data_IF_565306783864
#
_entry.id   IF_565306783864
#
_cell.length_a   1.000
_cell.length_b   1.000
_cell.length_c   1.000
_cell.angle_alpha   90.00
_cell.angle_beta   90.00
_cell.angle_gamma   90.00
#
_symmetry.space_group_name_H-M   'P 1'
#
loop_
_entity.id
_entity.type
_entity.pdbx_description
1 polymer ?
#
# COMPACT_ATOMS: atom_id res chain seq x y z
N UNK A 1 20.40 -33.76 14.67
CA UNK A 1 19.91 -32.89 15.77
C UNK A 1 20.40 -31.72 14.63
N UNK A 2 20.03 -31.46 14.09
CA UNK A 2 20.34 -29.41 14.14
C UNK A 2 19.88 -28.51 14.89
N UNK A 3 20.44 -28.55 15.55
CA UNK A 3 20.60 -26.97 16.32
C UNK A 3 19.51 -26.12 15.50
N UNK A 4 18.42 -25.72 15.20
CA UNK A 4 17.55 -24.73 14.74
C UNK A 4 17.98 -23.55 15.67
N UNK A 5 18.98 -22.58 15.34
CA UNK A 5 19.22 -21.64 16.15
C UNK A 5 18.17 -20.46 16.08
N UNK A 6 17.27 -21.11 17.44
CA UNK A 6 16.20 -19.96 17.25
C UNK A 6 16.33 -18.71 17.71
N UNK A 7 16.50 -17.76 17.02
CA UNK A 7 17.00 -16.76 16.66
C UNK A 7 15.37 -15.64 16.92
N UNK A 8 15.10 -14.75 18.40
CA UNK A 8 13.65 -14.06 18.50
C UNK A 8 13.88 -12.86 17.57
N UNK A 9 15.46 -12.26 17.91
CA UNK A 9 15.23 -10.46 17.58
C UNK A 9 16.69 -10.31 16.93
N UNK A 10 16.30 -9.46 15.67
CA UNK A 10 17.16 -8.93 15.21
C UNK A 10 16.98 -7.50 14.85
N UNK A 11 18.28 -6.66 15.80
CA UNK A 11 18.63 -5.33 15.29
C UNK A 11 19.67 -5.00 14.49
N UNK A 12 19.52 -4.46 13.25
CA UNK A 12 20.48 -3.84 12.52
C UNK A 12 20.59 -2.48 12.12
N UNK A 13 21.97 -1.98 12.70
CA UNK A 13 22.20 -0.74 13.43
C UNK A 13 22.46 0.46 12.54
N UNK A 14 23.37 -0.35 11.52
CA UNK A 14 23.71 0.37 10.13
C UNK A 14 23.58 -0.29 8.75
N UNK A 15 23.19 0.20 7.84
CA UNK A 15 23.57 -0.79 6.49
C UNK A 15 24.62 0.58 5.54
N UNK A 16 26.21 0.02 5.74
CA UNK A 16 26.94 0.74 4.67
C UNK A 16 25.95 0.91 2.93
N UNK A 17 26.59 1.78 2.76
CA UNK A 17 25.87 2.15 1.05
C UNK A 17 25.63 1.40 0.05
N UNK A 18 24.96 0.58 -0.32
CA UNK A 18 24.96 -0.37 -0.71
C UNK A 18 23.44 -1.23 -0.71
N UNK A 19 22.19 -0.52 -0.83
CA UNK A 19 21.25 -1.06 0.01
C UNK A 19 20.66 -2.28 -0.64
N UNK A 20 20.56 -2.77 -1.64
CA UNK A 20 19.87 -3.69 -2.13
C UNK A 20 19.87 -5.19 -1.98
N UNK A 21 21.11 -5.59 -1.82
CA UNK A 21 21.43 -6.36 -1.21
C UNK A 21 21.28 -7.01 0.26
N UNK A 22 21.28 -6.01 1.38
CA UNK A 22 21.34 -6.06 2.98
C UNK A 22 19.02 -6.29 3.01
N UNK A 23 18.30 -6.20 1.81
CA UNK A 23 17.47 -5.77 2.31
C UNK A 23 17.01 -7.35 1.42
N UNK A 24 17.45 -7.80 0.31
CA UNK A 24 17.18 -9.11 -0.45
C UNK A 24 17.48 -9.98 0.79
N UNK A 25 18.58 -9.94 1.59
CA UNK A 25 19.30 -10.98 2.08
C UNK A 25 17.88 -11.34 3.50
N UNK A 26 17.78 -9.79 4.00
CA UNK A 26 16.96 -10.09 5.14
C UNK A 26 15.49 -10.60 5.04
N UNK A 27 14.85 -10.08 3.66
CA UNK A 27 13.71 -10.97 3.18
C UNK A 27 13.62 -12.01 3.42
N UNK A 28 14.58 -13.24 2.52
CA UNK A 28 14.88 -13.91 2.58
C UNK A 28 15.01 -14.94 3.70
N UNK A 29 15.36 -13.99 4.80
CA UNK A 29 15.32 -14.90 6.68
C UNK A 29 14.38 -14.59 6.80
N UNK A 30 14.13 -13.78 7.22
CA UNK A 30 11.97 -13.22 7.52
C UNK A 30 11.28 -14.87 6.89
N UNK A 31 11.30 -14.98 5.71
CA UNK A 31 10.57 -16.51 4.74
C UNK A 31 11.35 -17.64 5.24
N UNK A 32 11.87 -17.74 6.14
CA UNK A 32 12.74 -18.92 7.12
C UNK A 32 12.67 -18.96 8.08
N UNK A 33 12.55 -17.54 9.21
CA UNK A 33 12.30 -17.86 10.49
C UNK A 33 11.05 -17.47 11.22
N UNK A 34 10.09 -18.67 11.31
CA UNK A 34 9.11 -18.63 12.39
C UNK A 34 8.85 -17.91 13.37
N UNK A 35 10.24 -18.19 14.19
CA UNK A 35 10.24 -17.54 15.59
C UNK A 35 11.00 -16.09 15.66
N UNK A 36 11.02 -15.37 14.64
CA UNK A 36 11.49 -14.28 14.96
C UNK A 36 10.06 -13.20 15.25
N UNK A 37 10.51 -12.92 16.57
CA UNK A 37 9.81 -11.50 17.00
C UNK A 37 9.85 -10.55 17.35
N UNK A 38 11.24 -9.77 17.16
CA UNK A 38 11.27 -8.72 16.96
C UNK A 38 12.61 -8.28 15.97
N UNK A 39 12.27 -7.39 14.77
CA UNK A 39 12.80 -6.95 13.64
C UNK A 39 13.06 -5.46 13.59
N UNK A 40 14.27 -5.04 14.27
CA UNK A 40 14.67 -3.33 14.12
C UNK A 40 15.52 -3.31 12.43
N UNK A 41 15.19 -2.64 11.57
CA UNK A 41 15.98 -2.68 10.76
C UNK A 41 15.95 -1.14 10.01
N UNK A 42 15.51 -0.20 10.86
CA UNK A 42 15.41 1.14 10.69
C UNK A 42 15.88 2.14 8.86
N UNK A 43 17.49 1.65 8.80
CA UNK A 43 18.27 2.13 7.49
C UNK A 43 18.01 0.71 6.62
N UNK A 44 17.35 -0.25 6.29
CA UNK A 44 17.30 -1.50 5.78
C UNK A 44 16.49 -1.34 4.79
N UNK A 45 16.72 -0.92 3.55
CA UNK A 45 15.30 -0.79 2.72
C UNK A 45 14.36 -1.62 1.50
N UNK A 46 13.27 -1.70 1.93
CA UNK A 46 12.90 -2.92 1.58
C UNK A 46 11.59 -2.63 0.31
N UNK A 47 12.44 -3.03 -1.07
CA UNK A 47 11.16 -2.76 -1.84
C UNK A 47 9.82 -2.97 -2.41
N UNK A 48 8.76 -2.18 -2.34
CA UNK A 48 7.78 -2.77 -2.25
C UNK A 48 6.96 -3.79 -3.12
N UNK A 49 7.48 -4.08 -3.91
CA UNK A 49 7.39 -5.09 -5.06
C UNK A 49 7.43 -6.23 -4.67
N UNK A 50 8.36 -6.89 -3.61
CA UNK A 50 8.22 -8.20 -2.31
C UNK A 50 7.06 -7.88 -2.01
N UNK A 51 5.87 -7.38 -1.45
CA UNK A 51 5.10 -7.59 -1.01
C UNK A 51 3.60 -7.30 -1.85
N UNK A 52 4.13 -7.33 -3.08
CA UNK A 52 2.73 -7.20 -4.18
C UNK A 52 2.96 -8.90 -4.88
N UNK A 53 1.72 -9.63 -4.05
CA UNK A 53 1.47 -10.97 -3.98
C UNK A 53 0.26 -10.71 -5.59
N UNK A 54 0.06 -10.02 -5.48
CA UNK A 54 -1.07 -10.27 -6.43
C UNK A 54 -0.80 -9.48 -8.30
N UNK A 55 0.12 -8.74 -8.08
CA UNK A 55 0.90 -8.16 -9.55
C UNK A 55 -0.13 -6.98 -9.03
N UNK A 56 -0.32 -5.94 -8.26
CA UNK A 56 -1.20 -5.12 -8.36
C UNK A 56 -0.26 -3.52 -9.35
N UNK A 57 1.09 -3.75 -8.88
CA UNK A 57 1.89 -2.56 -8.61
C UNK A 57 2.35 -2.85 -10.40
N UNK A 58 2.34 -3.74 -10.77
CA UNK A 58 3.33 -4.05 -12.08
C UNK A 58 2.22 -3.86 -13.29
N UNK A 59 1.13 -3.21 -13.57
CA UNK A 59 0.13 -2.67 -14.33
C UNK A 59 1.12 -2.14 -15.68
N UNK A 60 2.15 -1.85 -15.91
CA UNK A 60 2.98 -1.19 -16.69
C UNK A 60 3.64 -2.50 -17.59
N UNK A 61 3.80 -3.75 -16.55
CA UNK A 61 4.47 -4.90 -17.63
C UNK A 61 6.06 -4.70 -17.50
N UNK A 62 6.75 -4.27 -16.91
CA UNK A 62 7.97 -4.06 -17.27
C UNK A 62 8.94 -4.74 -16.05
N UNK A 63 7.87 -5.17 -15.18
CA UNK A 63 8.85 -5.73 -13.76
C UNK A 63 9.36 -7.22 -13.91
N UNK A 64 10.07 -7.90 -15.24
CA UNK A 64 10.77 -8.47 -15.24
C UNK A 64 12.44 -7.39 -14.88
N UNK A 65 12.77 -7.60 -13.32
CA UNK A 65 13.98 -8.13 -12.81
C UNK A 65 14.92 -8.06 -13.53
N UNK A 66 15.29 -7.83 -14.59
CA UNK A 66 16.69 -8.41 -15.10
C UNK A 66 18.02 -7.85 -14.44
N UNK A 67 18.30 -9.15 -13.61
CA UNK A 67 20.09 -8.75 -13.15
C UNK A 67 21.02 -8.01 -14.31
N UNK A 68 21.97 -7.28 -13.76
CA UNK A 68 22.68 -6.70 -14.62
C UNK A 68 23.79 -7.41 -15.57
N UNK A 69 23.14 -8.82 -15.32
CA UNK A 69 24.16 -10.12 -15.68
C UNK A 69 22.86 -10.44 -16.74
N UNK A 70 21.73 -9.91 -17.02
CA UNK A 70 21.10 -10.66 -18.11
C UNK A 70 20.26 -12.18 -17.06
N UNK A 71 20.46 -12.31 -16.10
CA UNK A 71 19.76 -13.43 -16.02
C UNK A 71 18.86 -12.92 -15.17
N UNK A 72 17.37 -13.99 -15.85
CA UNK A 72 16.43 -13.43 -14.93
C UNK A 72 16.18 -14.00 -13.64
N UNK A 73 16.38 -13.05 -12.75
CA UNK A 73 16.44 -13.17 -11.71
C UNK A 73 15.13 -13.91 -11.13
N UNK A 74 15.00 -15.05 -10.68
CA UNK A 74 14.01 -15.74 -10.17
C UNK A 74 13.20 -15.03 -9.60
N UNK A 75 11.65 -15.18 -9.64
CA UNK A 75 10.25 -14.41 -9.30
C UNK A 75 10.56 -14.21 -7.78
N UNK A 76 11.57 -13.25 -6.59
CA UNK A 76 11.52 -13.55 -5.59
C UNK A 76 10.41 -12.72 -4.38
N UNK A 77 9.67 -12.26 -5.84
CA UNK A 77 8.49 -11.51 -5.32
C UNK A 77 7.24 -12.23 -4.89
N UNK A 78 7.47 -13.42 -4.70
CA UNK A 78 6.38 -14.31 -4.12
C UNK A 78 6.60 -15.01 -2.48
N UNK A 79 7.71 -14.98 -2.31
CA UNK A 79 8.19 -15.48 -0.80
C UNK A 79 7.29 -14.58 0.26
N UNK A 80 6.42 -15.17 1.57
CA UNK A 80 5.89 -14.85 2.10
C UNK A 80 6.54 -15.08 3.61
N UNK A 81 6.87 -14.11 4.08
CA UNK A 81 7.27 -13.97 5.41
C UNK A 81 6.70 -15.06 6.56
N UNK A 82 7.50 -15.97 7.35
CA UNK A 82 7.61 -16.94 8.15
C UNK A 82 7.33 -16.46 9.60
N UNK A 83 7.69 -15.65 9.85
CA UNK A 83 7.51 -14.74 11.26
C UNK A 83 6.45 -14.09 11.39
N UNK A 84 5.65 -15.06 11.46
CA UNK A 84 3.48 -15.02 12.08
C UNK A 84 3.74 -14.32 13.45
N UNK A 85 4.06 -14.57 14.31
CA UNK A 85 4.51 -14.16 15.40
C UNK A 85 5.53 -13.15 16.49
N UNK A 86 5.72 -12.29 14.75
CA UNK A 86 6.55 -10.96 15.16
C UNK A 86 5.46 -9.69 15.95
N UNK A 87 6.42 -8.82 17.00
CA UNK A 87 5.87 -8.18 17.65
C UNK A 87 6.47 -6.80 17.85
N UNK A 88 7.40 -6.58 17.27
CA UNK A 88 8.05 -5.60 16.66
C UNK A 88 8.57 -5.18 15.33
N UNK A 89 8.39 -4.44 14.57
CA UNK A 89 8.59 -4.34 12.98
C UNK A 89 8.70 -2.87 13.11
N UNK A 90 10.45 -2.68 12.89
CA UNK A 90 11.47 -1.12 12.42
C UNK A 90 11.32 -1.84 11.06
N UNK A 91 11.19 -0.85 9.72
CA UNK A 91 11.50 -0.93 8.42
C UNK A 91 11.48 0.21 7.63
N UNK A 92 12.44 0.47 6.28
CA UNK A 92 11.77 1.70 5.30
C UNK A 92 11.60 0.81 4.23
N UNK A 93 10.95 1.38 3.32
CA UNK A 93 10.48 1.24 1.80
C UNK A 93 10.70 2.09 0.97
N UNK A 94 11.25 1.34 -0.07
CA UNK A 94 11.41 2.37 -1.30
C UNK A 94 11.05 2.84 -2.03
N UNK A 95 11.09 4.17 -2.13
CA UNK A 95 11.14 4.91 -3.58
C UNK A 95 11.23 4.83 -4.97
N UNK A 96 11.92 3.97 -5.23
CA UNK A 96 12.63 3.65 -6.28
C UNK A 96 11.52 4.11 -7.66
N UNK A 97 10.88 4.06 -7.98
CA UNK A 97 10.36 3.48 -9.33
C UNK A 97 9.00 4.62 -9.66
N UNK A 98 9.00 5.54 -10.23
CA UNK A 98 8.60 6.64 -10.92
C UNK A 98 7.17 6.59 -11.06
N UNK A 99 6.73 7.64 -11.32
CA UNK A 99 5.28 8.67 -11.02
C UNK A 99 4.50 8.11 -9.93
N UNK A 100 3.96 9.42 -8.95
CA UNK A 100 2.55 9.30 -7.86
C UNK A 100 2.95 8.58 -6.99
N UNK A 101 2.28 9.29 -5.77
CA UNK A 101 1.88 8.42 -4.74
C UNK A 101 0.44 7.51 -4.90
N UNK A 102 0.94 6.49 -5.01
CA UNK A 102 -0.51 5.50 -5.87
C UNK A 102 -0.84 5.49 -4.19
N UNK A 103 -2.26 4.93 -4.50
CA UNK A 103 -3.02 4.58 -3.44
C UNK A 103 -2.57 2.94 -2.99
N UNK A 104 -2.11 2.32 -4.38
CA UNK A 104 -1.53 0.59 -4.62
C UNK A 104 -1.04 0.32 -3.60
N UNK A 105 0.45 1.35 -3.36
CA UNK A 105 1.29 0.62 -2.98
C UNK A 105 1.39 0.59 -1.64
N UNK A 106 0.29 1.81 -0.83
CA UNK A 106 0.17 1.98 0.62
C UNK A 106 -0.54 0.44 0.58
N UNK A 107 -1.86 0.76 -0.26
CA UNK A 107 -2.90 -0.90 0.31
C UNK A 107 -1.61 -2.24 -0.04
N UNK A 108 -1.15 -2.34 -0.89
CA UNK A 108 -0.09 -3.58 -0.67
C UNK A 108 0.68 -3.48 0.55
N UNK A 109 1.29 -2.76 0.79
CA UNK A 109 2.03 -2.54 2.10
C UNK A 109 1.35 -2.93 3.26
N UNK A 110 0.49 -2.50 3.75
CA UNK A 110 -0.53 -2.47 4.70
C UNK A 110 -1.54 -3.80 4.59
N UNK A 111 -2.21 -3.82 3.51
CA UNK A 111 -2.46 -5.10 3.27
C UNK A 111 -1.69 -6.39 3.93
N UNK A 112 -0.27 -6.25 3.13
CA UNK A 112 0.59 -7.49 3.51
C UNK A 112 0.86 -7.45 4.80
N UNK A 113 1.57 -6.44 5.46
CA UNK A 113 1.46 -6.37 6.95
C UNK A 113 0.47 -6.80 7.73
N UNK A 114 -0.83 -6.52 7.77
CA UNK A 114 -1.85 -7.06 7.98
C UNK A 114 -2.51 -8.37 8.51
N UNK A 115 -1.82 -9.17 6.65
CA UNK A 115 -2.22 -10.47 7.05
C UNK A 115 -1.13 -11.22 7.48
N UNK A 116 0.12 -11.20 7.48
CA UNK A 116 1.53 -11.70 7.63
C UNK A 116 1.41 -11.20 9.48
N UNK A 117 1.85 -10.11 9.86
CA UNK A 117 1.80 -10.08 11.01
C UNK A 117 0.55 -9.71 12.16
N UNK A 118 -0.22 -10.27 11.81
CA UNK A 118 -1.16 -10.04 12.74
C UNK A 118 -1.38 -9.71 14.20
N UNK A 119 0.01 -10.39 14.96
CA UNK A 119 0.28 -10.17 16.38
C UNK A 119 1.18 -8.68 16.75
N UNK A 120 1.47 -8.02 15.87
CA UNK A 120 2.24 -6.73 15.20
C UNK A 120 1.71 -5.54 16.81
N UNK A 121 2.73 -5.08 17.75
CA UNK A 121 2.76 -4.37 18.73
C UNK A 121 3.27 -2.88 18.61
N UNK A 122 4.45 -2.95 18.09
CA UNK A 122 4.97 -2.03 17.71
C UNK A 122 5.41 -2.16 16.46
N UNK A 123 5.09 -0.74 15.65
CA UNK A 123 4.96 -0.75 14.25
C UNK A 123 5.69 0.37 13.59
N UNK A 124 6.97 0.63 12.90
CA UNK A 124 7.01 1.99 12.56
C UNK A 124 7.88 1.48 10.85
N UNK A 125 6.99 2.54 9.90
CA UNK A 125 7.28 2.58 8.72
C UNK A 125 7.94 3.91 8.44
N UNK A 126 8.96 3.92 7.94
CA UNK A 126 9.62 4.91 7.20
C UNK A 126 9.27 4.86 5.52
N UNK A 127 8.40 5.34 5.02
CA UNK A 127 8.06 5.31 3.16
C UNK A 127 7.84 6.86 2.75
N UNK A 128 8.55 7.42 1.53
CA UNK A 128 8.14 7.95 0.87
C UNK A 128 6.74 8.29 0.58
N UNK A 129 5.68 8.60 0.15
CA UNK A 129 4.52 8.67 -0.39
C UNK A 129 3.26 8.10 0.33
N UNK A 130 3.28 7.70 1.55
CA UNK A 130 2.36 6.75 2.11
C UNK A 130 1.15 7.39 2.25
N UNK A 131 0.18 6.41 1.86
CA UNK A 131 -1.38 7.43 2.37
C UNK A 131 -1.86 6.33 3.08
N UNK A 132 -2.18 8.22 4.08
CA UNK A 132 -3.30 7.35 5.16
C UNK A 132 -4.48 7.39 5.22
N UNK A 133 -4.93 7.78 4.00
CA UNK A 133 -6.78 7.79 3.18
C UNK A 133 -6.92 5.79 3.55
N UNK A 134 -8.46 5.97 3.42
CA UNK A 134 -9.17 5.22 3.16
C UNK A 134 -8.62 4.23 1.44
N UNK A 135 -8.45 4.86 0.47
CA UNK A 135 -7.86 4.59 -0.30
C UNK A 135 -6.55 4.22 -0.19
N UNK A 136 -5.38 4.76 0.05
CA UNK A 136 -4.36 4.22 0.80
C UNK A 136 -4.35 2.78 1.44
N UNK A 137 -5.58 2.23 2.04
CA UNK A 137 -5.52 1.20 2.63
C UNK A 137 -5.07 1.22 4.25
N UNK A 138 -5.06 2.61 4.77
CA UNK A 138 -4.40 2.77 5.99
C UNK A 138 -5.15 1.86 6.94
N UNK A 139 -6.78 1.81 6.77
CA UNK A 139 -7.68 1.10 7.84
C UNK A 139 -7.22 -0.65 7.92
N UNK A 140 -6.18 -1.17 6.54
CA UNK A 140 -6.25 -2.75 6.56
C UNK A 140 -5.62 -2.96 8.03
N UNK A 141 -4.67 -2.13 8.54
CA UNK A 141 -4.00 -1.96 9.38
C UNK A 141 -4.70 -2.23 10.61
N UNK A 142 -6.01 -1.78 10.95
CA UNK A 142 -7.20 -2.22 12.02
C UNK A 142 -7.29 -3.63 12.41
N UNK A 143 -6.86 -4.55 11.45
CA UNK A 143 -6.36 -6.00 11.52
C UNK A 143 -5.27 -6.56 12.85
N UNK A 144 -4.54 -5.52 12.81
CA UNK A 144 -3.56 -5.79 13.68
C UNK A 144 -3.94 -4.92 15.19
N UNK A 145 -4.69 -6.05 15.94
CA UNK A 145 -5.13 -5.84 17.21
C UNK A 145 -4.79 -6.37 18.45
N UNK A 146 -3.60 -6.39 18.34
CA UNK A 146 -2.15 -6.08 19.46
C UNK A 146 -1.78 -5.21 19.35
N UNK A 147 -2.03 -3.87 18.16
CA UNK A 147 -1.10 -2.66 17.81
C UNK A 147 -0.95 -1.88 19.09
N UNK A 148 -0.15 -1.64 19.78
CA UNK A 148 0.11 -0.84 20.58
C UNK A 148 0.78 1.03 20.50
N UNK A 149 1.92 0.98 19.38
CA UNK A 149 2.58 2.10 19.00
C UNK A 149 2.61 1.88 17.01
N UNK A 150 2.11 3.23 16.85
CA UNK A 150 2.39 3.23 15.31
C UNK A 150 3.27 4.16 15.31
N UNK A 151 4.56 4.13 14.52
CA UNK A 151 5.18 5.48 14.10
C UNK A 151 5.39 5.46 12.26
N UNK A 152 5.22 6.46 11.58
CA UNK A 152 4.76 7.00 10.34
C UNK A 152 5.59 7.71 9.89
N UNK A 153 7.23 7.33 9.58
CA UNK A 153 7.60 9.30 8.71
C UNK A 153 7.41 8.78 7.25
N UNK A 154 6.81 9.43 6.55
CA UNK A 154 6.58 10.06 5.30
C UNK A 154 6.57 11.36 4.77
N UNK A 155 6.71 11.67 3.34
CA UNK A 155 7.11 12.70 2.76
C UNK A 155 5.70 13.48 2.84
N UNK A 156 6.07 15.57 3.22
CA UNK A 156 5.00 16.23 3.37
C UNK A 156 4.11 16.16 2.02
N UNK A 157 4.16 16.16 1.27
CA UNK A 157 3.83 16.27 -0.53
C UNK A 157 2.00 16.22 -0.53
N UNK A 158 1.49 15.21 0.24
CA UNK A 158 0.40 14.81 0.58
C UNK A 158 -0.72 16.20 1.21
N UNK A 159 -0.84 17.12 0.02
CA UNK A 159 -1.32 18.45 0.49
C UNK A 159 -2.88 18.65 0.93
N UNK A 160 -3.73 17.50 0.80
CA UNK A 160 -5.02 17.01 0.38
C UNK A 160 -6.11 16.31 1.02
N UNK A 161 -5.28 14.86 1.76
CA UNK A 161 -5.83 13.72 1.71
C UNK A 161 -6.64 13.62 3.31
N UNK A 162 -6.90 14.53 3.89
CA UNK A 162 -7.63 14.42 5.17
C UNK A 162 -8.80 13.76 5.68
N UNK A 163 -9.70 13.76 4.26
CA UNK A 163 -11.10 13.65 4.15
C UNK A 163 -10.98 11.73 4.30
N UNK A 164 -11.89 11.60 5.13
CA UNK A 164 -12.35 10.02 5.34
C UNK A 164 -11.49 9.14 6.54
N UNK A 165 -10.88 10.15 7.14
CA UNK A 165 -10.32 9.08 8.51
C UNK A 165 -11.39 8.88 9.60
N UNK A 166 -12.53 9.61 9.18
CA UNK A 166 -13.57 9.26 10.35
C UNK A 166 -13.91 7.61 11.05
N UNK A 167 -13.33 6.52 9.76
CA UNK A 167 -12.83 5.56 10.22
C UNK A 167 -12.19 4.91 11.39
N UNK A 168 -11.29 6.01 12.18
CA UNK A 168 -10.60 5.66 13.25
C UNK A 168 -11.03 5.88 14.17
N UNK A 169 -12.14 6.29 14.49
CA UNK A 169 -12.87 7.29 15.71
C UNK A 169 -13.38 5.63 16.60
N UNK A 170 -13.15 5.57 17.57
CA UNK A 170 -13.07 4.32 18.42
C UNK A 170 -14.61 4.00 18.76
N UNK A 171 -15.44 4.68 18.23
CA UNK A 171 -16.53 5.20 18.26
C UNK A 171 -17.35 5.36 16.82
N UNK A 172 -18.04 4.88 15.99
CA UNK A 172 -18.65 5.67 14.88
C UNK A 172 -19.99 5.86 15.12
N UNK A 173 -19.76 6.66 14.78
CA UNK A 173 -21.35 7.52 14.77
C UNK A 173 -22.56 6.64 13.95
N UNK A 174 -23.46 6.50 13.67
CA UNK A 174 -24.43 6.51 13.22
C UNK A 174 -24.53 6.75 11.21
N UNK A 175 -24.06 7.99 11.67
CA UNK A 175 -23.81 8.94 10.26
C UNK A 175 -21.99 8.65 9.84
N UNK A 176 -21.27 8.44 10.60
CA UNK A 176 -19.57 7.92 10.45
C UNK A 176 -19.80 6.35 9.27
N UNK A 177 -21.06 5.79 10.29
CA UNK A 177 -20.82 4.36 9.60
C UNK A 177 -21.47 4.29 7.95
N UNK A 178 -22.43 5.38 7.84
CA UNK A 178 -23.11 5.30 6.70
C UNK A 178 -22.55 5.75 5.64
N UNK A 179 -21.47 6.84 5.80
CA UNK A 179 -20.18 7.63 5.10
C UNK A 179 -19.26 6.30 4.83
N UNK A 180 -18.68 5.22 5.33
CA UNK A 180 -17.81 4.37 5.41
C UNK A 180 -18.48 3.70 4.40
N UNK A 181 -19.79 3.22 4.91
CA UNK A 181 -20.31 2.22 3.71
C UNK A 181 -20.75 2.73 2.22
N UNK A 182 -21.13 3.96 2.18
CA UNK A 182 -21.44 4.63 0.82
C UNK A 182 -19.82 4.56 0.17
N UNK A 183 -18.57 4.98 0.69
CA UNK A 183 -17.45 4.71 0.23
C UNK A 183 -16.98 3.33 -0.28
N UNK A 184 -17.37 2.00 0.83
CA UNK A 184 -16.72 1.43 0.26
C UNK A 184 -17.84 0.59 -1.39
N UNK A 185 -18.89 1.21 -0.35
CA UNK A 185 -19.69 0.46 -2.31
C UNK A 185 -19.71 1.43 -3.38
N UNK A 186 -19.06 2.29 -3.34
CA UNK A 186 -18.51 3.61 -4.01
C UNK A 186 -17.15 2.39 -4.55
N UNK A 187 -16.40 2.06 -3.78
CA UNK A 187 -15.34 1.23 -4.63
C UNK A 187 -15.77 0.09 -5.01
N UNK A 188 -16.60 -1.04 -4.44
CA UNK A 188 -17.10 -1.94 -4.95
C UNK A 188 -17.48 -1.54 -6.35
N UNK A 189 -18.19 -0.80 -6.99
CA UNK A 189 -18.28 -0.26 -8.21
C UNK A 189 -17.24 -0.20 -9.05
N UNK A 190 -16.37 0.36 -8.80
CA UNK A 190 -15.24 0.99 -9.17
C UNK A 190 -14.50 -0.73 -9.69
N UNK A 191 -14.22 -1.14 -8.78
CA UNK A 191 -13.66 -2.69 -8.58
C UNK A 191 -13.98 -3.56 -9.75
N UNK A 192 -15.59 -3.14 -9.85
CA UNK A 192 -16.12 -4.71 -11.20
C UNK A 192 -15.67 -3.80 -12.49
N UNK A 193 -15.94 -2.67 -12.86
CA UNK A 193 -15.10 -1.92 -13.78
C UNK A 193 -13.80 -2.46 -14.00
N UNK A 194 -13.04 -2.57 -13.75
CA UNK A 194 -11.54 -2.59 -13.56
C UNK A 194 -11.29 -4.22 -13.70
N UNK A 195 -12.13 -5.16 -12.97
CA UNK A 195 -11.72 -6.90 -13.05
C UNK A 195 -12.46 -7.08 -14.52
N UNK A 196 -13.11 -6.34 -15.37
CA UNK A 196 -13.41 -6.80 -16.86
C UNK A 196 -12.21 -6.58 -17.49
N UNK A 197 -10.92 -5.33 -17.38
CA UNK A 197 -9.96 -5.82 -18.05
C UNK A 197 -8.71 -5.98 -17.15
N UNK A 198 -8.57 -6.79 -16.11
CA UNK A 198 -7.50 -7.09 -15.41
C UNK A 198 -7.05 -8.72 -15.85
N UNK A 199 -6.78 -8.90 -17.21
CA UNK A 199 -6.10 -10.31 -17.72
C UNK A 199 -5.32 -10.80 -16.72
N UNK A 200 -5.62 -11.66 -15.68
CA UNK A 200 -4.97 -12.71 -14.99
C UNK A 200 -3.72 -13.06 -15.44
N UNK A 201 -3.07 -12.53 -14.80
CA UNK A 201 -1.72 -12.90 -15.39
C UNK A 201 -1.18 -14.29 -14.88
N UNK A 202 -1.71 -15.05 -14.91
CA UNK A 202 -1.60 -16.72 -14.96
C UNK A 202 -1.81 -16.66 -16.68
N UNK A 203 -0.87 -16.99 -17.40
CA UNK A 203 -0.93 -17.76 -18.67
C UNK A 203 -0.93 -18.80 -18.75
N UNK A 204 -2.28 -19.75 -18.47
CA UNK A 204 -2.91 -20.76 -19.22
C UNK A 204 -2.39 -20.64 -20.98
N UNK A 205 -0.87 -20.96 -21.06
CA UNK A 205 -0.81 -21.00 -22.40
C UNK A 205 -1.53 -22.36 -23.44
N UNK A 206 -2.99 -22.58 -23.37
CA UNK A 206 -3.34 -23.30 -24.06
C UNK A 206 -3.65 -22.78 -25.32
N UNK A 207 -2.89 -22.71 -26.69
CA UNK A 207 -3.42 -22.24 -27.56
C UNK A 207 -4.17 -23.71 -28.28
N UNK A 208 -5.45 -23.80 -28.33
CA UNK A 208 -6.18 -25.02 -29.23
C UNK A 208 -6.97 -23.84 -30.02
N UNK A 209 -6.92 -24.17 -31.40
CA UNK A 209 -7.77 -23.46 -32.39
C UNK A 209 -9.06 -24.22 -32.53
N UNK A 210 -9.91 -24.00 -32.16
CA UNK A 210 -11.23 -23.56 -32.08
C UNK A 210 -12.21 -22.43 -32.74
N UNK A 211 -12.36 -22.44 -34.24
CA UNK A 211 -13.31 -22.07 -34.65
C UNK A 211 -14.60 -21.08 -34.04
N UNK A 212 -14.61 -19.72 -34.19
CA UNK A 212 -15.66 -19.25 -33.75
C UNK A 212 -16.89 -19.45 -33.64
N UNK A 213 -17.86 -19.53 -33.31
CA UNK A 213 -19.23 -19.86 -32.77
C UNK A 213 -19.60 -18.44 -32.69
N UNK A 214 -20.61 -17.51 -33.13
CA UNK A 214 -21.15 -16.25 -32.71
C UNK A 214 -21.94 -15.70 -31.44
N UNK A 215 -21.26 -14.97 -31.01
CA UNK A 215 -21.77 -14.69 -29.56
C UNK A 215 -23.50 -14.52 -29.12
N UNK A 216 -23.88 -15.70 -27.97
CA UNK A 216 -25.37 -15.76 -27.78
C UNK A 216 -25.55 -13.79 -27.64
N UNK A 217 -27.24 -13.59 -27.67
CA UNK A 217 -27.13 -11.84 -27.52
C UNK A 217 -27.02 -11.79 -25.50
N UNK A 218 -26.67 -10.55 -25.83
CA UNK A 218 -26.39 -9.86 -24.34
C UNK A 218 -27.60 -9.51 -23.60
N UNK A 219 -27.95 -9.88 -22.56
CA UNK A 219 -29.31 -9.90 -21.87
C UNK A 219 -29.52 -7.88 -21.43
N UNK A 220 -30.72 -7.71 -21.81
CA UNK A 220 -31.04 -6.75 -21.80
C UNK A 220 -31.84 -6.46 -20.50
N UNK A 221 -32.00 -7.45 -19.78
CA UNK A 221 -32.55 -7.34 -18.23
C UNK A 221 -31.79 -6.91 -17.04
N UNK A 222 -30.55 -6.06 -17.13
CA UNK A 222 -29.80 -5.96 -15.51
C UNK A 222 -29.94 -4.82 -15.31
N UNK A 223 -30.23 -3.58 -16.57
CA UNK A 223 -30.23 -2.27 -15.86
C UNK A 223 -31.48 -1.59 -14.88
N UNK A 224 -32.84 -2.44 -15.07
CA UNK A 224 -33.83 -1.75 -14.53
C UNK A 224 -34.02 -1.84 -12.86
N UNK A 225 -32.76 -2.23 -11.97
CA UNK A 225 -33.29 -2.25 -10.77
C UNK A 225 -32.34 -1.34 -9.92
N UNK A 226 -31.46 -0.87 -10.36
CA UNK A 226 -30.27 -0.06 -9.61
C UNK A 226 -30.48 1.17 -9.40
N UNK A 227 -30.31 1.61 -8.31
CA UNK A 227 -30.80 2.85 -8.50
C UNK A 227 -29.84 3.28 -7.54
N UNK A 228 -28.96 4.48 -8.45
CA UNK A 228 -27.24 5.17 -8.71
C UNK A 228 -26.82 5.43 -7.46
N UNK A 229 -25.77 5.01 -6.39
CA UNK A 229 -25.65 5.39 -4.86
C UNK A 229 -25.29 6.99 -5.05
N UNK A 230 -25.19 7.49 -6.14
CA UNK A 230 -25.31 8.88 -6.42
C UNK A 230 -26.40 9.90 -5.90
N UNK A 231 -27.57 8.99 -6.07
CA UNK A 231 -28.54 9.15 -5.14
C UNK A 231 -28.79 9.46 -3.75
N UNK A 232 -27.96 9.22 -3.20
CA UNK A 232 -27.68 8.44 -1.61
C UNK A 232 -26.73 9.84 -1.38
N UNK A 233 -25.78 10.04 -2.05
CA UNK A 233 -24.77 11.08 -1.90
C UNK A 233 -25.15 12.31 -2.20
N UNK A 234 -26.65 12.79 -2.49
CA UNK A 234 -27.15 14.15 -2.75
C UNK A 234 -27.49 14.50 -1.40
N UNK A 235 -28.67 13.49 -0.97
CA UNK A 235 -29.55 13.28 0.26
C UNK A 235 -28.38 13.65 1.45
N UNK A 236 -27.00 12.93 1.69
CA UNK A 236 -26.57 12.96 2.52
C UNK A 236 -25.47 13.93 2.63
N UNK A 237 -25.36 14.71 1.58
CA UNK A 237 -24.53 15.82 1.35
C UNK A 237 -25.05 17.45 1.70
N UNK A 238 -26.74 17.04 1.60
CA UNK A 238 -27.39 18.01 1.90
C UNK A 238 -27.37 17.80 3.83
N UNK A 239 -26.87 17.06 4.20
CA UNK A 239 -26.67 17.44 5.86
C UNK A 239 -25.08 17.91 6.03
N UNK A 240 -24.38 17.89 5.29
CA UNK A 240 -22.71 18.58 5.81
C UNK A 240 -23.31 20.11 5.28
N UNK A 241 -23.89 20.56 5.16
CA UNK A 241 -24.06 21.98 5.08
C UNK A 241 -24.98 22.67 6.19
N UNK A 242 -25.42 21.47 7.24
CA UNK A 242 -25.88 21.97 8.47
C UNK A 242 -24.88 22.43 9.23
N UNK A 243 -24.19 23.79 9.68
CA UNK A 243 -23.40 24.36 10.74
C UNK A 243 -22.57 23.90 11.22
N UNK A 244 -21.15 23.93 10.80
CA UNK A 244 -20.09 24.60 11.84
C UNK A 244 -20.83 25.75 12.66
N UNK A 245 -20.94 25.63 13.87
CA UNK A 245 -21.00 26.72 14.85
C UNK A 245 -20.08 27.95 14.37
N UNK A 246 -20.61 29.35 14.28
CA UNK A 246 -19.83 29.92 14.23
C UNK A 246 -18.67 30.11 15.77
N UNK A 247 -17.50 30.11 15.58
CA UNK A 247 -16.75 29.82 16.70
C UNK A 247 -16.88 31.81 16.83
N UNK A 248 -17.03 31.80 18.15
CA UNK A 248 -16.67 33.30 18.93
C UNK A 248 -15.84 34.25 18.41
N UNK A 249 -16.09 35.23 17.67
CA UNK A 249 -15.62 36.51 17.54
C UNK A 249 -15.47 36.91 18.45
N UNK A 250 -13.94 36.99 19.26
CA UNK A 250 -13.43 37.55 20.99
C UNK A 250 -12.75 38.58 19.93
N UNK A 251 -12.83 39.58 19.12
CA UNK A 251 -12.02 40.78 19.10
C UNK A 251 -11.75 41.85 19.79
N UNK A 252 -10.46 41.69 20.28
CA UNK A 252 -9.41 42.98 20.77
C UNK A 252 -8.26 42.81 21.05
N UNK A 253 -7.18 43.20 20.81
CA UNK A 253 -6.16 43.90 20.69
C UNK A 253 -5.42 44.08 19.40
N UNK A 254 -5.12 45.37 19.11
CA UNK A 254 -4.33 45.64 17.89
C UNK A 254 -2.53 45.98 18.72
N UNK A 255 -1.65 45.45 18.06
CA UNK A 255 -0.67 46.41 17.63
C UNK A 255 0.32 45.89 16.48
N UNK A 256 0.34 45.84 15.73
CA UNK A 256 0.99 47.07 14.65
C UNK A 256 2.10 47.64 14.85
N UNK A 257 2.85 46.28 14.12
CA UNK A 257 4.50 46.18 13.58
C UNK A 257 4.87 45.53 12.78
N UNK A 258 6.36 45.72 12.20
CA UNK A 258 7.00 45.06 11.06
C UNK A 258 5.65 44.30 9.74
N UNK A 259 6.01 45.77 9.12
CA UNK A 259 5.97 45.11 7.25
C UNK A 259 6.16 46.00 6.65
N UNK A 260 7.89 45.44 6.54
CA UNK A 260 8.76 46.42 5.79
C UNK A 260 9.96 45.04 5.65
N UNK A 261 10.58 45.12 4.65
CA UNK A 261 11.73 44.03 4.54
C UNK A 261 10.99 42.66 3.90
N UNK A 262 10.36 42.83 2.30
CA UNK A 262 10.37 41.92 1.59
C UNK A 262 10.32 42.66 0.04
N UNK A 263 11.63 43.41 -0.02
CA UNK A 263 11.35 43.42 -1.24
C UNK A 263 12.90 43.55 -2.33
N UNK A 264 13.49 43.17 -1.75
CA UNK A 264 15.32 42.82 -2.23
C UNK A 264 15.63 41.41 -2.18
N UNK A 265 15.35 40.85 -3.44
CA UNK A 265 16.12 39.10 -3.55
C UNK A 265 15.30 38.67 -5.09
N UNK A 266 15.52 39.60 -5.81
CA UNK A 266 14.39 39.15 -7.39
C UNK A 266 15.43 39.70 -8.41
N UNK A 267 17.05 39.74 -8.37
CA UNK A 267 17.71 40.12 -9.78
C UNK A 267 19.21 39.83 -9.31
N UNK A 268 19.35 38.13 -9.32
CA UNK A 268 20.11 37.74 -9.22
C UNK A 268 20.28 36.04 -9.74
N UNK A 269 19.73 35.45 -10.79
CA UNK A 269 20.19 34.36 -11.75
C UNK A 269 19.84 34.28 -13.19
N UNK A 270 20.33 34.78 -14.03
CA UNK A 270 20.57 34.97 -15.32
C UNK A 270 22.03 35.18 -15.78
N UNK A 271 22.51 34.26 -15.39
CA UNK A 271 23.48 34.33 -16.14
C UNK A 271 24.53 33.04 -15.80
N UNK A 272 24.60 32.22 -16.65
CA UNK A 272 25.62 30.82 -16.22
C UNK A 272 24.81 29.63 -17.03
N UNK A 273 24.79 29.42 -18.43
CA UNK A 273 24.52 28.23 -18.83
C UNK A 273 24.94 28.14 -20.68
N UNK A 274 26.37 28.70 -20.18
CA UNK A 274 26.83 28.15 -21.66
C UNK A 274 27.71 27.28 -21.41
N UNK A 275 27.48 25.91 -22.93
CA UNK A 275 28.61 25.40 -23.60
C UNK A 275 28.68 23.90 -22.74
N UNK A 276 28.26 22.58 -23.40
CA UNK A 276 29.25 21.61 -23.69
C UNK A 276 28.55 21.15 -24.81
N UNK A 277 28.87 20.53 -25.57
CA UNK A 277 29.03 19.96 -27.02
C UNK A 277 29.78 18.61 -26.49
N UNK A 278 30.02 17.46 -26.67
CA UNK A 278 30.61 16.61 -27.03
C UNK A 278 29.76 15.53 -27.28
N UNK A 279 29.59 14.99 -28.79
CA UNK A 279 30.38 13.52 -29.45
C UNK A 279 28.81 12.56 -29.60
N UNK A 280 28.43 12.44 -30.61
CA UNK A 280 27.74 11.09 -31.24
C UNK A 280 28.66 10.15 -32.10
N UNK A 281 29.30 9.10 -31.30
CA UNK A 281 30.34 8.09 -31.98
C UNK A 281 28.92 6.74 -32.29
N UNK A 282 29.04 7.04 -34.29
CA UNK A 282 28.22 5.64 -34.86
C UNK A 282 28.97 4.27 -34.38
N UNK A 283 28.90 3.52 -33.60
CA UNK A 283 29.42 2.16 -33.44
C UNK A 283 28.70 1.48 -34.51
N UNK A 284 29.59 1.06 -35.78
CA UNK A 284 28.62 0.02 -36.46
C UNK A 284 29.62 -1.35 -36.46
N UNK A 285 28.90 -2.13 -35.78
CA UNK A 285 28.54 -3.69 -35.64
C UNK A 285 28.07 -4.77 -36.86
N UNK A 286 29.03 -5.17 -38.30
CA UNK A 286 28.61 -6.00 -38.98
C UNK A 286 29.56 -6.85 -38.56
N UNK A 287 29.07 -8.14 -38.33
CA UNK A 287 30.05 -9.48 -38.00
C UNK A 287 29.00 -10.64 -37.63
N UNK A 288 28.23 -11.59 -38.44
CA UNK A 288 27.84 -12.96 -39.08
C UNK A 288 29.00 -13.81 -38.69
N UNK A 289 28.38 -14.72 -37.54
CA UNK A 289 28.99 -15.73 -37.79
C UNK A 289 27.76 -17.23 -37.30
N UNK A 290 28.39 -18.38 -38.35
CA UNK A 290 26.56 -18.87 -37.77
C UNK A 290 27.01 -20.16 -37.08
N UNK A 291 25.65 -20.67 -36.37
CA UNK A 291 25.86 -21.68 -35.98
C UNK A 291 24.67 -23.36 -35.95
N UNK A 292 24.84 -24.17 -36.24
CA UNK A 292 24.25 -25.24 -36.86
C UNK A 292 23.25 -26.37 -35.99
N UNK A 293 22.04 -25.33 -35.56
CA UNK A 293 20.88 -26.50 -35.11
C UNK A 293 21.31 -27.52 -35.28
N UNK A 294 21.36 -28.72 -34.49
CA UNK A 294 21.16 -30.08 -34.71
C UNK A 294 19.68 -30.18 -34.19
N UNK A 295 18.37 -30.48 -34.72
CA UNK A 295 16.94 -30.59 -33.84
C UNK A 295 17.30 -31.83 -33.33
N UNK A 296 17.23 -31.74 -32.07
CA UNK A 296 17.24 -33.25 -31.17
C UNK A 296 15.35 -33.06 -30.62
N UNK A 297 14.66 -34.05 -31.26
CA UNK A 297 12.76 -33.77 -31.13
C UNK A 297 13.02 -34.83 -29.67
N UNK A 298 13.13 -33.48 -28.43
CA UNK A 298 12.29 -33.91 -27.37
C UNK A 298 10.91 -34.09 -27.51
N UNK A 299 10.23 -35.28 -26.67
CA UNK A 299 9.12 -35.69 -26.80
C UNK A 299 8.60 -34.02 -25.67
N UNK A 300 6.99 -33.92 -26.16
CA UNK A 300 6.43 -32.67 -26.20
C UNK A 300 6.47 -32.90 -24.08
N UNK A 301 6.07 -32.45 -23.25
CA UNK A 301 6.16 -32.01 -22.01
C UNK A 301 5.16 -32.72 -21.84
N UNK A 302 4.92 -33.30 -20.74
CA UNK A 302 3.78 -33.78 -19.89
C UNK A 302 2.17 -32.21 -20.14
N UNK A 303 1.44 -32.57 -20.07
CA UNK A 303 0.54 -31.57 -20.12
C UNK A 303 0.62 -31.02 -18.58
N UNK A 304 0.40 -29.81 -18.45
CA UNK A 304 0.72 -29.08 -16.81
C UNK A 304 -0.61 -29.76 -15.60
N UNK A 305 -0.01 -30.71 -14.77
CA UNK A 305 -1.25 -30.63 -13.79
C UNK A 305 -1.69 -30.01 -13.29
N UNK A 306 -3.03 -29.59 -13.96
CA UNK A 306 -4.05 -28.51 -13.81
C UNK A 306 -4.59 -28.54 -11.91
N UNK A 307 -4.32 -29.50 -11.49
CA UNK A 307 -5.15 -30.18 -10.02
C UNK A 307 -4.05 -29.20 -8.70
N UNK A 308 -2.89 -28.71 -8.60
CA UNK A 308 -2.10 -28.11 -7.74
C UNK A 308 -2.20 -26.53 -7.29
N UNK A 309 -2.65 -25.72 -8.32
CA UNK A 309 -2.53 -24.35 -8.10
C UNK A 309 -3.58 -23.70 -7.24
N UNK A 310 -4.00 -24.30 -6.24
CA UNK A 310 -5.05 -23.61 -5.26
C UNK A 310 -4.93 -23.71 -3.70
N UNK A 311 -3.63 -24.01 -3.40
CA UNK A 311 -3.25 -24.40 -1.99
C UNK A 311 -2.16 -23.36 -1.91
N UNK A 312 -1.04 -22.72 -2.94
CA UNK A 312 -0.50 -21.17 -2.79
C UNK A 312 -0.62 -20.28 -2.04
N UNK A 313 -1.89 -19.86 -2.01
CA UNK A 313 -2.46 -18.80 -1.56
C UNK A 313 -2.91 -18.43 -0.08
N UNK A 314 -2.98 -19.90 0.48
CA UNK A 314 -3.24 -20.00 1.60
C UNK A 314 -1.96 -20.14 2.69
N UNK A 315 -1.87 -19.11 3.37
CA UNK A 315 -0.21 -19.48 4.71
C UNK A 315 -1.10 -19.74 5.95
N UNK A 316 -0.63 -21.03 6.90
CA UNK A 316 -1.26 -20.94 8.33
C UNK A 316 -2.62 -20.25 8.02
N UNK A 317 -3.74 -20.90 7.20
CA UNK A 317 -5.25 -20.63 7.01
C UNK A 317 -4.96 -19.10 7.13
N UNK A 318 -4.27 -18.29 6.88
CA UNK A 318 -4.56 -16.96 6.63
C UNK A 318 -4.65 -17.23 4.66
N UNK A 319 -6.01 -16.32 4.22
CA UNK A 319 -5.75 -16.31 2.72
C UNK A 319 -5.15 -14.75 2.26
N UNK A 320 -4.14 -14.66 1.30
CA UNK A 320 -3.30 -14.10 1.01
C UNK A 320 -3.88 -13.97 -0.27
N UNK A 321 -5.04 -14.13 -0.66
CA UNK A 321 -5.67 -13.58 -2.12
C UNK A 321 -6.32 -11.95 -1.59
N UNK A 322 -6.24 -10.97 -3.05
CA UNK A 322 -6.86 -9.61 -3.00
C UNK A 322 -5.86 -8.76 -2.09
N UNK A 323 -4.57 -9.22 -1.55
CA UNK A 323 -3.66 -8.34 -0.77
C UNK A 323 -3.52 -7.04 -1.49
N UNK A 324 -3.73 -5.90 -1.07
CA UNK A 324 -3.69 -4.26 -1.57
C UNK A 324 -4.93 -4.34 -2.33
N UNK A 325 -5.67 -5.12 -2.88
CA UNK A 325 -6.60 -4.92 -3.89
C UNK A 325 -7.94 -4.42 -3.02
N UNK A 326 -8.50 -3.92 -3.63
CA UNK A 326 -9.80 -2.86 -3.11
C UNK A 326 -11.12 -3.73 -2.08
N UNK A 327 -10.72 -4.71 -2.99
CA UNK A 327 -11.91 -6.12 -2.29
C UNK A 327 -10.98 -6.46 -0.94
N UNK A 328 -9.59 -6.32 -0.65
CA UNK A 328 -9.32 -6.52 0.57
C UNK A 328 -10.66 -5.69 1.92
N UNK A 329 -10.35 -4.14 1.58
CA UNK A 329 -11.19 -3.03 2.01
C UNK A 329 -11.93 -3.49 2.34
N UNK A 330 -12.99 -4.20 1.53
CA UNK A 330 -14.37 -4.45 1.62
C UNK A 330 -14.62 -5.81 2.19
N UNK A 331 -13.89 -6.74 2.41
CA UNK A 331 -13.65 -8.05 3.03
C UNK A 331 -13.37 -7.20 4.63
N UNK A 332 -12.56 -6.65 5.00
CA UNK A 332 -12.37 -5.85 6.45
C UNK A 332 -13.57 -5.30 6.77
N UNK A 333 -14.48 -4.91 6.48
CA UNK A 333 -15.35 -3.91 6.88
C UNK A 333 -16.43 -4.83 6.79
N UNK A 334 -17.03 -5.82 6.25
CA UNK A 334 -17.88 -6.71 5.87
C UNK A 334 -17.69 -7.53 7.23
N UNK A 335 -16.21 -8.10 7.63
CA UNK A 335 -15.98 -8.95 9.14
C UNK A 335 -16.42 -8.48 9.59
N UNK A 336 -16.45 -7.15 9.36
CA UNK A 336 -16.47 -6.21 11.33
C UNK A 336 -17.72 -5.89 11.27
N UNK A 337 -18.98 -5.50 9.88
CA UNK A 337 -20.28 -5.71 10.41
C UNK A 337 -20.99 -6.92 10.94
N UNK A 338 -20.38 -8.34 10.53
CA UNK A 338 -21.01 -9.78 10.65
C UNK A 338 -20.46 -9.96 12.11
N UNK A 339 -19.59 -9.47 12.85
CA UNK A 339 -19.25 -9.44 14.25
C UNK A 339 -20.38 -8.58 14.68
N UNK A 340 -20.81 -7.39 14.14
CA UNK A 340 -21.34 -6.83 15.24
C UNK A 340 -23.00 -7.27 15.14
N UNK A 341 -23.42 -8.19 14.15
CA UNK A 341 -24.60 -8.66 14.06
C UNK A 341 -24.97 -9.92 15.06
N UNK A 342 -24.06 -10.45 15.75
CA UNK A 342 -24.35 -11.20 16.94
C UNK A 342 -24.29 -11.32 18.51
N UNK A 343 -25.38 -9.94 18.49
CA UNK A 343 -25.45 -9.56 20.08
C UNK A 343 -24.38 -8.78 20.76
N UNK A 344 -22.87 -8.82 20.12
CA UNK A 344 -22.32 -8.51 21.31
C UNK A 344 -22.06 -6.95 20.98
N UNK A 345 -22.54 -6.25 22.14
CA UNK A 345 -23.03 -4.76 21.63
C UNK A 345 -21.79 -3.80 21.68
N UNK A 346 -20.62 -4.85 21.66
CA UNK A 346 -19.11 -4.01 21.43
C UNK A 346 -18.34 -3.90 20.24
N UNK A 347 -18.77 -2.97 19.48
CA UNK A 347 -17.97 -2.52 18.32
C UNK A 347 -16.71 -2.22 18.47
N UNK A 348 -16.22 -2.95 18.21
CA UNK A 348 -14.27 -3.59 18.63
C UNK A 348 -14.17 -2.21 18.22
N UNK A 349 -13.13 -1.05 18.70
CA UNK A 349 -12.73 0.11 17.92
C UNK A 349 -11.64 -0.30 17.14
N UNK A 350 -11.53 0.19 16.06
CA UNK A 350 -10.20 0.48 15.38
C UNK A 350 -9.03 0.93 16.23
N UNK A 351 -8.07 -0.52 16.47
CA UNK A 351 -6.99 -0.43 17.66
C UNK A 351 -7.62 -0.46 18.73
N UNK A 352 -7.87 -1.94 19.49
CA UNK A 352 -8.01 -1.61 20.82
C UNK A 352 -7.34 -1.46 21.76
N UNK A 353 -6.14 -1.25 21.66
CA UNK A 353 -5.22 -1.57 22.52
C UNK A 353 -3.62 -0.18 21.94
N UNK A 354 -4.53 0.34 20.94
CA UNK A 354 -3.71 1.75 20.31
C UNK A 354 -3.29 2.76 21.17
N UNK A 355 -1.78 2.95 21.90
CA UNK A 355 -1.66 3.57 23.22
C UNK A 355 -0.98 5.36 22.37
N UNK A 356 -0.23 5.07 21.38
CA UNK A 356 0.38 5.63 21.42
C UNK A 356 0.79 5.56 19.02
N UNK A 357 0.51 6.91 18.85
CA UNK A 357 0.60 7.31 17.46
C UNK A 357 1.87 8.37 16.88
N UNK A 358 2.75 7.97 15.90
CA UNK A 358 3.46 9.44 15.91
C UNK A 358 3.50 9.85 13.93
N UNK A 359 3.86 10.71 14.00
CA UNK A 359 3.52 10.80 12.34
C UNK A 359 4.31 11.93 12.12
N UNK A 360 5.67 11.92 11.08
CA UNK A 360 6.87 12.63 10.91
C UNK A 360 7.07 12.97 9.73
N UNK A 361 7.43 14.09 9.45
CA UNK A 361 7.55 14.41 8.22
C UNK A 361 9.07 14.07 7.75
N UNK A 362 9.36 13.36 6.76
CA UNK A 362 10.59 13.34 6.42
C UNK A 362 11.65 14.03 6.21
N UNK A 363 10.53 15.13 5.29
CA UNK A 363 11.41 16.07 4.51
C UNK A 363 11.20 17.41 5.36
N UNK A 364 11.83 18.92 5.62
CA UNK A 364 11.63 19.56 6.06
C UNK A 364 10.48 20.98 5.42
N UNK A 365 10.25 20.24 4.17
CA UNK A 365 9.51 20.90 2.81
C UNK A 365 8.07 21.21 3.95
N UNK A 366 7.63 22.50 3.66
CA UNK A 366 6.08 22.66 3.47
C UNK A 366 5.11 22.35 3.92
N UNK A 367 5.06 20.77 4.33
CA UNK A 367 3.97 19.59 4.40
C UNK A 367 3.45 19.72 6.10
N UNK A 368 4.31 20.32 7.29
CA UNK A 368 4.55 20.64 8.42
C UNK A 368 2.92 21.24 9.02
N UNK A 369 2.18 21.75 8.15
CA UNK A 369 0.66 22.06 8.45
C UNK A 369 -0.25 21.26 8.55
N UNK A 370 0.18 20.38 6.98
CA UNK A 370 -1.04 19.42 6.51
C UNK A 370 -0.93 17.89 7.82
N UNK A 371 0.73 17.69 8.45
CA UNK A 371 0.90 16.77 8.92
C UNK A 371 -0.03 17.20 10.70
N UNK A 372 -0.22 18.42 11.15
CA UNK A 372 -0.22 18.72 12.15
C UNK A 372 -2.20 18.82 12.14
N UNK A 373 -2.60 19.05 11.20
CA UNK A 373 -4.22 19.16 10.90
C UNK A 373 -4.22 17.39 10.88
N UNK A 374 -3.82 16.88 10.24
CA UNK A 374 -3.78 15.07 10.45
C UNK A 374 -4.18 14.53 11.82
N UNK A 375 -2.73 15.36 12.90
CA UNK A 375 -2.49 15.19 13.94
C UNK A 375 -3.93 15.39 15.11
N UNK A 376 -4.30 17.20 14.51
CA UNK A 376 -5.06 17.67 15.01
C UNK A 376 -6.76 16.75 14.99
N UNK A 377 -6.88 16.37 13.92
CA UNK A 377 -7.95 15.37 13.62
C UNK A 377 -7.94 14.06 14.39
N UNK A 378 -7.27 13.10 14.49
CA UNK A 378 -7.07 11.77 14.99
C UNK A 378 -7.00 12.17 16.75
N UNK A 379 -6.64 13.33 17.05
CA UNK A 379 -6.31 13.43 18.76
C UNK A 379 -8.06 13.57 18.76
N UNK A 380 -9.15 14.41 17.73
CA UNK A 380 -10.01 14.13 17.89
C UNK A 380 -11.27 13.59 17.82
N UNK A 381 -10.52 12.11 17.32
CA UNK A 381 -11.23 11.46 16.81
C UNK A 381 -10.57 9.97 17.77
N UNK A 382 -9.95 10.29 18.08
CA UNK A 382 -9.04 9.07 18.70
C UNK A 382 -8.57 10.00 20.39
N UNK A 383 -9.36 10.77 21.37
CA UNK A 383 -8.47 11.51 22.60
C UNK A 383 -7.44 10.51 23.13
N UNK A 384 -7.71 9.16 23.18
CA UNK A 384 -7.29 8.02 24.14
C UNK A 384 -6.18 7.64 23.99
N UNK A 385 -5.60 8.10 22.48
CA UNK A 385 -4.18 8.07 21.80
C UNK A 385 -3.24 9.38 21.80
N UNK A 386 -1.59 8.50 22.53
CA UNK A 386 -1.22 9.94 22.90
C UNK A 386 -0.52 10.29 20.74
N UNK A 387 -0.49 11.24 20.84
CA UNK A 387 -0.31 11.53 19.30
C UNK A 387 1.07 13.07 19.35
N UNK A 388 2.22 12.77 18.87
CA UNK A 388 3.52 12.95 18.08
C UNK A 388 3.73 13.72 17.20
#
# INVERSE_FOLDING_TARGET
MYHQDTLTSIEILHTPVGRDRTGSLLHQYLCQSPHLLHLKAKDVVFPIIWFDLEGILDAQGQGVLVDVIGKSIEPFHRKIWACRKLRTLYLQFDESQGDSISGERSRVLFGYLSRVCPGLQDLEIKQFGLRLDFVGGFCLLTRLRELRRLCLAMESRQKKYIKGMDWIARTMTPLQRIRVAIRIEMFSWVNDRNTVCAKTPFLSSTSTSHVPSPPPPIIKQWEKKRRSPYVYLLDVAKYDDIQMVPEYNDSSCVDREDQEDQEEDQEEDQEEEEEEEEDEEEVVVVGEEGNNHHHHHHPPPPPPSTGLLQQDYMIDGVDMRNVGRWKDIVDLFEERNNKNSNNNKSCKACWPFLEYMELNAIDGGGGRESLEKKKSMIRRLRPDIEIM
#
